data_IF_525670379916
#
_entry.id   IF_525670379916
#
_cell.length_a   1.000
_cell.length_b   1.000
_cell.length_c   1.000
_cell.angle_alpha   90.00
_cell.angle_beta   90.00
_cell.angle_gamma   90.00
#
_symmetry.space_group_name_H-M   'P 1'
#
loop_
_entity.id
_entity.type
_entity.pdbx_description
1 polymer ?
#
# COMPACT_ATOMS: atom_id res chain seq x y z
N UNK A 1 6.79 46.65 -11.66
CA UNK A 1 6.98 44.73 -12.29
C UNK A 1 7.25 44.05 -11.06
N UNK A 2 8.38 43.68 -10.08
CA UNK A 2 8.95 43.06 -9.28
C UNK A 2 7.72 42.39 -8.45
N UNK A 3 6.91 43.02 -7.83
CA UNK A 3 5.61 43.02 -7.31
C UNK A 3 4.64 41.87 -7.95
N UNK A 4 4.32 41.68 -9.15
CA UNK A 4 3.75 40.94 -9.97
C UNK A 4 4.27 39.44 -10.28
N UNK A 5 5.80 39.69 -10.55
CA UNK A 5 6.35 38.40 -10.54
C UNK A 5 6.50 37.96 -9.10
N UNK A 6 6.63 38.12 -7.98
CA UNK A 6 6.38 37.55 -6.99
C UNK A 6 4.90 37.07 -6.37
N UNK A 7 4.03 37.48 -6.71
CA UNK A 7 2.76 36.98 -7.05
C UNK A 7 2.58 36.05 -7.69
N UNK A 8 3.01 35.99 -8.93
CA UNK A 8 2.88 34.86 -9.75
C UNK A 8 3.28 33.49 -9.00
N UNK A 9 4.85 33.54 -8.87
CA UNK A 9 5.69 32.70 -7.87
C UNK A 9 4.51 32.01 -6.68
N UNK A 10 4.20 33.13 -6.48
CA UNK A 10 3.56 32.32 -4.94
C UNK A 10 1.86 31.74 -5.35
N UNK A 11 1.61 32.50 -5.98
CA UNK A 11 0.44 31.50 -6.91
C UNK A 11 0.85 30.12 -7.52
N UNK A 12 1.74 30.04 -8.10
CA UNK A 12 1.85 28.02 -8.86
C UNK A 12 2.82 28.27 -7.72
N UNK A 13 3.59 28.18 -6.79
CA UNK A 13 4.01 27.69 -5.59
C UNK A 13 3.01 27.20 -4.95
N UNK A 14 1.66 27.72 -4.49
CA UNK A 14 0.17 27.52 -4.24
C UNK A 14 -0.37 26.25 -4.54
N UNK A 15 -0.21 26.40 -6.30
CA UNK A 15 -1.26 25.44 -7.28
C UNK A 15 -0.08 24.10 -7.24
N UNK A 16 1.62 23.98 -7.37
CA UNK A 16 2.04 22.92 -6.82
C UNK A 16 2.69 22.48 -5.99
N UNK A 17 2.29 23.19 -4.82
CA UNK A 17 1.33 22.31 -4.05
C UNK A 17 -0.14 22.19 -3.78
N UNK A 18 -0.29 21.76 -4.98
CA UNK A 18 -1.75 20.67 -4.94
C UNK A 18 -1.75 20.11 -3.96
N UNK A 19 -3.42 19.88 -3.49
CA UNK A 19 -3.29 18.82 -2.39
C UNK A 19 -3.53 17.42 -2.55
N UNK A 20 -2.43 17.05 -3.20
CA UNK A 20 -1.59 15.70 -3.51
C UNK A 20 -0.52 15.38 -1.83
N UNK A 21 -0.66 16.04 -1.05
CA UNK A 21 -0.51 15.41 -0.05
C UNK A 21 -1.44 14.69 0.57
N UNK A 22 -2.03 13.17 -0.41
CA UNK A 22 -2.47 12.22 0.35
C UNK A 22 -1.22 11.44 1.41
N UNK A 23 -1.54 12.26 2.42
CA UNK A 23 -0.86 11.72 3.84
C UNK A 23 -1.66 11.47 4.71
N UNK A 24 -2.30 10.27 4.45
CA UNK A 24 -3.25 9.59 5.50
C UNK A 24 -2.77 8.26 4.77
N UNK A 25 -1.39 7.71 5.54
CA UNK A 25 -1.47 5.94 4.62
C UNK A 25 -2.76 5.06 5.25
N UNK A 26 -3.37 5.03 4.18
CA UNK A 26 -4.03 3.82 4.89
C UNK A 26 -3.32 2.51 5.43
N UNK A 27 -3.62 2.50 6.50
CA UNK A 27 -3.24 1.44 7.04
C UNK A 27 -4.58 0.24 7.66
N UNK A 28 -4.66 -0.70 7.44
CA UNK A 28 -6.09 -1.46 7.83
C UNK A 28 -5.13 -2.60 8.72
N UNK A 29 -5.82 -3.00 9.99
CA UNK A 29 -4.75 -3.76 10.71
C UNK A 29 -6.24 -4.67 11.55
N UNK A 30 -5.85 -5.91 12.00
CA UNK A 30 -6.65 -6.30 12.84
C UNK A 30 -5.66 -7.26 13.89
N UNK A 31 -6.56 -8.03 14.90
CA UNK A 31 -5.77 -8.82 15.65
C UNK A 31 -6.90 -9.89 16.35
N UNK A 32 -6.63 -10.62 17.04
CA UNK A 32 -7.49 -11.55 18.12
C UNK A 32 -7.05 -13.02 18.27
N UNK A 33 -7.81 -13.34 19.08
CA UNK A 33 -8.06 -14.63 19.92
C UNK A 33 -9.10 -15.73 18.97
N UNK A 34 -8.51 -16.88 18.60
CA UNK A 34 -9.92 -17.84 17.83
C UNK A 34 -9.42 -19.27 18.51
N UNK A 35 -10.99 -19.81 19.06
CA UNK A 35 -10.77 -21.10 19.09
C UNK A 35 -11.37 -21.56 17.89
N UNK A 36 -10.69 -22.82 17.69
CA UNK A 36 -10.89 -23.87 16.22
C UNK A 36 -10.86 -25.30 16.97
N UNK A 37 -12.31 -25.63 16.58
CA UNK A 37 -12.51 -27.04 17.23
C UNK A 37 -11.77 -27.53 15.80
N UNK A 38 -11.19 -29.38 16.32
CA UNK A 38 -11.30 -30.39 14.99
C UNK A 38 -11.34 -30.39 13.89
N UNK A 39 -10.91 -30.10 12.37
CA UNK A 39 -11.61 -30.39 11.12
C UNK A 39 -12.67 -28.72 10.94
N UNK A 40 -12.54 -28.11 12.07
CA UNK A 40 -13.12 -26.71 11.49
C UNK A 40 -11.98 -25.68 10.88
N UNK A 41 -12.74 -24.32 10.45
CA UNK A 41 -11.60 -23.52 9.73
C UNK A 41 -12.31 -22.45 9.87
N UNK A 42 -11.48 -20.97 10.41
CA UNK A 42 -12.21 -19.68 10.64
C UNK A 42 -11.12 -18.93 9.55
N UNK A 43 -11.71 -17.58 9.40
CA UNK A 43 -11.15 -16.63 8.38
C UNK A 43 -10.91 -15.36 9.22
N UNK A 44 -9.66 -14.73 8.97
CA UNK A 44 -9.93 -13.19 8.89
C UNK A 44 -10.12 -12.35 7.34
N UNK A 45 -11.08 -11.36 7.03
CA UNK A 45 -11.11 -10.92 6.08
C UNK A 45 -10.25 -9.61 6.08
N UNK A 46 -9.49 -8.97 4.63
CA UNK A 46 -8.28 -7.94 4.91
C UNK A 46 -9.11 -7.04 3.65
N UNK A 47 -9.14 -6.20 3.71
CA UNK A 47 -9.63 -5.11 2.48
C UNK A 47 -8.18 -4.63 1.92
N UNK A 48 -7.67 -4.93 0.47
CA UNK A 48 -6.28 -4.68 0.14
C UNK A 48 -6.19 -3.98 -0.86
N UNK A 49 -5.51 -2.69 -1.39
CA UNK A 49 -5.17 -2.41 -2.57
C UNK A 49 -3.83 -3.22 -3.41
N UNK A 50 -3.88 -2.92 -4.37
CA UNK A 50 -2.77 -3.22 -5.22
C UNK A 50 -1.51 -2.74 -4.70
N UNK A 51 -0.36 -3.26 -4.49
CA UNK A 51 1.18 -2.50 -4.00
C UNK A 51 0.76 -2.53 -2.64
N UNK A 52 -0.57 -2.48 -1.75
CA UNK A 52 -0.21 -2.57 -0.15
C UNK A 52 0.76 -3.62 0.64
N UNK A 53 1.56 -3.44 1.07
CA UNK A 53 2.47 -4.35 1.76
C UNK A 53 1.37 -5.02 3.09
N UNK A 54 1.66 -6.38 3.20
CA UNK A 54 1.16 -7.20 4.54
C UNK A 54 2.42 -7.88 4.96
N UNK A 55 1.78 -7.69 6.26
CA UNK A 55 2.57 -8.69 7.37
C UNK A 55 1.49 -8.96 7.96
N UNK A 56 1.82 -10.05 8.55
CA UNK A 56 0.96 -11.41 9.39
C UNK A 56 1.61 -12.08 10.51
N UNK A 57 1.43 -12.16 11.31
CA UNK A 57 1.76 -13.03 12.47
C UNK A 57 0.69 -14.04 13.18
N UNK A 58 1.10 -15.08 13.65
CA UNK A 58 0.18 -15.92 14.52
C UNK A 58 0.77 -17.16 15.54
N UNK A 59 0.41 -16.90 16.60
CA UNK A 59 0.92 -18.26 17.56
C UNK A 59 -0.39 -19.04 17.64
N UNK A 60 -0.12 -20.25 17.75
CA UNK A 60 -1.59 -21.68 18.24
C UNK A 60 -0.92 -22.27 19.78
N UNK A 61 -2.21 -22.30 20.56
CA UNK A 61 -1.81 -22.80 21.36
C UNK A 61 -2.67 -24.55 21.40
N UNK A 62 -1.88 -25.75 21.49
CA UNK A 62 -2.91 -26.93 21.51
C UNK A 62 -2.28 -27.51 20.43
N UNK A 63 -1.75 -27.10 18.92
CA UNK A 63 -1.07 -28.04 17.73
C UNK A 63 -0.86 -26.98 16.65
N UNK A 64 -0.19 -27.42 15.98
CA UNK A 64 0.49 -26.82 14.62
C UNK A 64 -1.49 -26.30 13.60
N UNK A 65 -1.64 -25.57 12.95
CA UNK A 65 -2.53 -25.33 12.15
C UNK A 65 -1.73 -25.23 10.76
N UNK A 66 -2.65 -25.77 9.91
CA UNK A 66 -2.78 -25.41 8.46
C UNK A 66 -3.37 -23.85 7.71
N UNK A 67 -2.37 -23.36 7.76
CA UNK A 67 -2.57 -21.32 7.28
C UNK A 67 -2.54 -20.98 6.15
N UNK A 68 -3.18 -20.30 5.28
CA UNK A 68 -2.94 -19.56 4.10
C UNK A 68 -3.58 -18.55 3.58
N UNK A 69 -3.22 -17.45 3.06
CA UNK A 69 -3.59 -16.21 2.26
C UNK A 69 -4.35 -17.05 1.09
N UNK A 70 -5.34 -16.18 0.81
CA UNK A 70 -6.30 -16.01 -0.89
C UNK A 70 -6.73 -14.68 -0.81
N UNK A 71 -6.78 -14.38 -1.99
CA UNK A 71 -7.44 -13.35 -2.74
C UNK A 71 -8.76 -13.42 -3.37
N UNK A 72 -10.05 -13.15 -3.16
CA UNK A 72 -10.80 -13.81 -3.69
C UNK A 72 -11.87 -12.84 -3.58
N UNK A 73 -12.06 -11.91 -5.41
CA UNK A 73 -13.11 -10.74 -5.63
C UNK A 73 -14.73 -11.58 -5.17
N UNK A 74 -15.03 -12.88 -4.77
CA UNK A 74 -16.48 -13.56 -4.09
C UNK A 74 -15.80 -14.73 -3.42
N UNK A 75 -17.01 -14.64 -2.05
CA UNK A 75 -17.13 -15.62 -1.17
C UNK A 75 -16.33 -16.68 -1.54
N UNK A 76 -15.07 -16.98 0.16
CA UNK A 76 -14.46 -17.90 -0.09
C UNK A 76 -15.32 -19.78 -0.03
N UNK A 77 -15.15 -20.51 -0.78
CA UNK A 77 -15.94 -21.74 -0.21
C UNK A 77 -14.71 -22.26 -0.33
N UNK A 78 -14.45 -23.26 0.85
CA UNK A 78 -13.53 -23.93 0.91
C UNK A 78 -12.68 -24.73 -0.28
N UNK A 79 -13.82 -25.64 -1.02
CA UNK A 79 -13.56 -26.35 -1.66
C UNK A 79 -12.73 -25.78 -3.57
N UNK A 80 -13.07 -24.04 -3.32
CA UNK A 80 -12.14 -23.40 -4.51
C UNK A 80 -11.08 -22.80 -4.37
N UNK A 81 -10.72 -22.76 -3.05
CA UNK A 81 -9.44 -22.42 -2.78
C UNK A 81 -7.82 -22.41 -3.90
N UNK A 82 -8.38 -23.77 -4.23
CA UNK A 82 -6.83 -24.30 -4.39
C UNK A 82 -6.47 -24.09 -6.10
N UNK A 83 -7.39 -23.75 -6.72
CA UNK A 83 -6.60 -23.89 -7.89
C UNK A 83 -6.44 -22.49 -8.87
N UNK A 84 -6.36 -21.43 -8.52
CA UNK A 84 -6.15 -19.68 -8.87
C UNK A 84 -5.37 -18.52 -8.03
N UNK A 85 -5.67 -18.48 -6.73
CA UNK A 85 -5.66 -17.98 -5.94
C UNK A 85 -5.22 -17.91 -4.25
N UNK A 86 -4.24 -18.95 -4.30
CA UNK A 86 -3.30 -19.57 -3.22
C UNK A 86 -2.19 -18.51 -3.02
N UNK A 87 -1.93 -17.70 -2.56
CA UNK A 87 -0.48 -16.72 -2.55
C UNK A 87 0.24 -17.14 -0.99
N UNK A 88 -0.02 -17.72 -0.80
CA UNK A 88 1.02 -18.45 0.95
C UNK A 88 0.18 -19.29 1.47
N UNK A 89 0.39 -20.58 1.56
CA UNK A 89 0.08 -21.58 2.69
C UNK A 89 1.56 -22.15 3.38
N UNK A 90 1.11 -22.92 4.59
CA UNK A 90 1.56 -23.23 5.44
C UNK A 90 1.45 -24.37 6.40
N UNK A 91 2.21 -24.90 7.38
CA UNK A 91 1.41 -25.73 8.46
C UNK A 91 2.61 -25.37 9.78
N UNK A 92 1.79 -24.62 10.44
CA UNK A 92 2.68 -24.36 11.53
C UNK A 92 2.30 -23.87 13.32
N UNK A 93 3.03 -24.34 14.18
CA UNK A 93 2.08 -23.29 15.66
C UNK A 93 2.30 -22.43 15.71
N UNK A 94 3.05 -21.10 14.67
CA UNK A 94 3.37 -20.38 14.76
C UNK A 94 4.48 -19.90 13.28
N UNK A 95 4.05 -18.74 13.07
CA UNK A 95 4.82 -18.24 11.84
C UNK A 95 4.45 -17.02 11.74
N UNK A 96 5.17 -16.20 11.01
CA UNK A 96 5.37 -14.89 10.57
C UNK A 96 6.06 -14.26 8.87
N UNK A 97 5.17 -13.73 8.26
CA UNK A 97 5.08 -13.83 7.20
C UNK A 97 4.75 -12.06 6.12
N UNK A 98 5.19 -12.02 5.33
CA UNK A 98 4.65 -10.48 4.53
C UNK A 98 5.19 -10.92 2.81
N UNK A 99 3.63 -10.07 2.54
CA UNK A 99 3.33 -10.39 0.87
C UNK A 99 3.36 -8.88 0.53
N UNK A 100 3.49 -8.36 -0.80
CA UNK A 100 2.78 -7.35 -1.32
C UNK A 100 1.59 -8.10 -2.35
N UNK A 101 0.35 -6.98 -2.03
CA UNK A 101 -0.80 -7.52 -3.02
C UNK A 101 -0.68 -7.20 -4.44
N UNK A 102 -0.81 -8.58 -5.01
CA UNK A 102 -0.87 -8.08 -6.66
C UNK A 102 -1.69 -7.66 -7.35
N UNK A 103 -2.98 -7.17 -6.58
CA UNK A 103 -4.17 -6.60 -6.82
C UNK A 103 -5.27 -6.20 -5.77
N UNK A 104 -5.87 -5.17 -6.18
CA UNK A 104 -7.34 -5.11 -5.17
C UNK A 104 -8.30 -6.13 -4.91
N UNK A 105 -9.00 -6.31 -4.06
CA UNK A 105 -9.84 -6.46 -3.68
C UNK A 105 -9.88 -7.35 -2.00
N UNK A 106 -11.02 -7.82 -1.78
CA UNK A 106 -11.21 -9.07 -0.91
C UNK A 106 -10.11 -10.00 -0.29
N UNK A 107 -9.22 -9.94 0.69
CA UNK A 107 -8.26 -11.00 1.35
C UNK A 107 -8.78 -11.52 2.18
N UNK A 108 -8.29 -12.88 2.32
CA UNK A 108 -8.86 -13.52 3.72
C UNK A 108 -7.28 -14.19 4.05
N UNK A 109 -7.39 -14.56 5.40
CA UNK A 109 -6.18 -15.17 5.43
C UNK A 109 -7.11 -16.42 6.54
N UNK A 110 -6.75 -17.72 6.02
CA UNK A 110 -7.68 -19.08 6.34
C UNK A 110 -6.06 -19.87 8.01
N UNK A 111 -7.33 -20.24 8.91
CA UNK A 111 -7.01 -20.68 9.71
C UNK A 111 -7.66 -22.34 9.85
N UNK A 112 -7.17 -23.53 9.50
CA UNK A 112 -7.52 -24.56 9.56
C UNK A 112 -7.08 -25.54 10.93
N UNK A 113 -7.77 -26.07 11.65
CA UNK A 113 -7.47 -27.31 12.97
C UNK A 113 -7.17 -28.80 11.99
N UNK A 114 -5.98 -29.04 11.60
CA UNK A 114 -5.86 -30.08 11.55
C UNK A 114 -5.37 -31.17 12.29
N UNK A 115 -5.85 -30.69 13.73
CA UNK A 115 -5.36 -31.34 14.52
C UNK A 115 -6.59 -32.36 15.20
N UNK A 116 -5.90 -32.99 16.30
CA UNK A 116 -7.54 -33.76 17.10
C UNK A 116 -7.95 -33.22 18.58
N UNK A 117 -7.42 -32.19 19.00
CA UNK A 117 -7.54 -31.25 19.95
C UNK A 117 -7.81 -29.91 19.34
N UNK A 118 -9.12 -29.13 20.06
CA UNK A 118 -9.22 -27.70 19.86
C UNK A 118 -7.64 -27.00 19.96
N UNK A 119 -7.54 -26.25 19.12
CA UNK A 119 -6.95 -24.97 19.35
C UNK A 119 -6.70 -23.68 19.39
N UNK A 120 -6.11 -22.93 20.00
CA UNK A 120 -6.46 -21.80 20.27
C UNK A 120 -5.81 -20.85 19.27
N UNK A 121 -5.78 -19.91 18.33
CA UNK A 121 -4.58 -18.94 17.80
C UNK A 121 -5.11 -17.78 17.90
N UNK A 122 -3.83 -16.72 17.93
CA UNK A 122 -3.53 -15.63 18.83
C UNK A 122 -3.08 -15.11 17.30
N UNK A 123 -3.55 -14.35 16.80
CA UNK A 123 -2.91 -13.62 15.40
C UNK A 123 -3.02 -12.33 15.35
N UNK A 124 -1.96 -11.78 14.34
CA UNK A 124 -2.07 -9.94 13.63
C UNK A 124 -1.93 -9.91 12.68
N UNK A 125 -2.84 -9.12 11.91
CA UNK A 125 -2.63 -8.51 10.49
C UNK A 125 -1.88 -7.25 10.72
N UNK A 126 -1.55 -6.92 9.64
CA UNK A 126 -1.52 -5.38 8.92
C UNK A 126 -1.17 -5.43 7.35
N UNK A 127 -2.00 -4.55 6.94
CA UNK A 127 -1.41 -3.77 6.01
C UNK A 127 -1.35 -2.87 5.59
N UNK A 128 -0.43 -1.85 4.83
CA UNK A 128 -0.12 -0.61 4.67
C UNK A 128 0.44 -0.35 3.46
N UNK A 129 0.10 0.68 3.00
CA UNK A 129 0.95 1.70 1.46
C UNK A 129 2.34 0.98 1.48
N UNK A 130 2.64 0.33 0.70
CA UNK A 130 4.08 0.46 0.33
C UNK A 130 4.72 1.77 0.40
N UNK A 131 5.59 1.61 0.97
CA UNK A 131 6.55 2.92 0.53
C UNK A 131 6.60 3.35 -0.76
N UNK A 132 5.77 4.62 -1.14
CA UNK A 132 6.29 5.11 -2.55
C UNK A 132 7.29 5.59 -2.18
N UNK A 133 8.05 5.13 -3.32
CA UNK A 133 9.82 4.89 -3.16
C UNK A 133 9.53 6.59 -4.34
N UNK A 134 9.61 7.69 -3.98
CA UNK A 134 9.72 9.14 -4.85
C UNK A 134 10.94 8.66 -5.62
N UNK A 135 11.04 8.62 -6.74
CA UNK A 135 12.49 8.38 -7.18
C UNK A 135 12.81 9.29 -7.40
N UNK A 136 14.09 9.78 -7.67
CA UNK A 136 14.58 11.12 -7.13
C UNK A 136 14.59 11.86 -8.82
N UNK A 137 13.91 10.90 -9.28
CA UNK A 137 13.17 11.54 -11.22
C UNK A 137 12.28 12.32 -10.87
N UNK A 138 11.04 11.72 -10.08
CA UNK A 138 9.78 12.83 -9.94
C UNK A 138 10.31 14.22 -9.42
N UNK A 139 10.64 14.00 -8.23
CA UNK A 139 10.96 15.55 -7.82
C UNK A 139 12.49 15.93 -8.98
N UNK A 140 13.08 15.47 -10.08
CA UNK A 140 14.11 15.98 -10.95
C UNK A 140 13.42 16.70 -12.14
N UNK A 141 12.49 15.82 -12.30
CA UNK A 141 11.34 16.63 -13.65
C UNK A 141 10.46 18.11 -13.28
N UNK A 142 10.26 18.03 -11.96
CA UNK A 142 9.37 19.37 -11.60
C UNK A 142 10.67 20.12 -11.52
N UNK A 143 11.66 19.71 -10.95
CA UNK A 143 12.82 20.67 -10.63
C UNK A 143 13.32 21.25 -11.95
N UNK A 144 14.29 20.44 -12.54
CA UNK A 144 14.21 20.77 -14.01
C UNK A 144 13.24 21.88 -15.23
N UNK A 145 12.09 21.22 -14.78
CA UNK A 145 10.83 22.16 -15.99
C UNK A 145 10.99 23.59 -15.69
N UNK A 146 10.97 23.54 -14.09
CA UNK A 146 10.57 24.85 -13.51
C UNK A 146 12.44 26.54 -13.93
N UNK A 147 13.10 25.07 -13.97
CA UNK A 147 14.46 25.88 -14.04
C UNK A 147 14.51 26.63 -15.86
N UNK A 148 14.13 25.50 -16.30
CA UNK A 148 13.94 25.71 -18.20
C UNK A 148 12.69 26.82 -17.67
N UNK A 149 11.68 26.75 -17.41
CA UNK A 149 10.84 28.00 -17.79
C UNK A 149 11.26 29.27 -17.06
N UNK A 150 12.19 29.12 -16.17
CA UNK A 150 12.96 30.56 -15.59
C UNK A 150 14.20 30.90 -16.65
N UNK A 151 14.56 30.60 -17.21
CA UNK A 151 15.88 30.30 -17.87
C UNK A 151 14.93 30.84 -19.33
N UNK A 152 13.98 30.36 -20.08
CA UNK A 152 13.18 31.15 -21.19
C UNK A 152 12.04 32.37 -20.82
N UNK A 153 11.92 32.48 -19.72
CA UNK A 153 11.60 34.04 -19.29
C UNK A 153 12.38 34.73 -19.48
N UNK A 154 14.07 34.75 -18.66
CA UNK A 154 14.73 35.16 -18.40
C UNK A 154 15.21 36.12 -19.80
N UNK A 155 15.54 35.01 -20.77
CA UNK A 155 15.88 35.33 -21.66
C UNK A 155 15.00 36.50 -22.73
N UNK A 156 13.52 35.88 -22.39
CA UNK A 156 13.06 36.64 -23.12
C UNK A 156 12.54 37.92 -22.68
N UNK A 157 12.96 38.39 -21.30
CA UNK A 157 12.82 39.49 -20.79
C UNK A 157 14.25 40.46 -21.55
N UNK A 158 15.33 39.62 -21.06
CA UNK A 158 16.28 40.37 -21.73
C UNK A 158 16.39 40.71 -23.34
N UNK A 159 16.16 40.34 -24.03
CA UNK A 159 15.88 40.53 -25.71
C UNK A 159 15.02 41.69 -25.74
N UNK A 160 13.59 41.50 -25.11
CA UNK A 160 12.90 42.69 -25.19
C UNK A 160 12.99 43.85 -24.75
N UNK A 161 14.12 44.49 -23.80
CA UNK A 161 14.83 45.11 -23.68
C UNK A 161 15.89 45.72 -24.51
N UNK A 162 17.06 44.77 -25.11
CA UNK A 162 17.17 45.26 -26.18
C UNK A 162 17.34 45.75 -27.45
N UNK A 163 15.67 45.73 -27.47
CA UNK A 163 14.75 46.22 -28.97
C UNK A 163 14.29 47.45 -28.62
N UNK A 164 14.24 48.06 -27.19
CA UNK A 164 13.88 49.33 -27.18
C UNK A 164 14.63 50.66 -27.19
N UNK A 165 16.04 50.35 -27.87
CA UNK A 165 16.95 51.53 -27.47
C UNK A 165 17.65 51.63 -28.98
N UNK A 166 16.98 51.47 -29.77
CA UNK A 166 17.43 51.72 -31.04
C UNK A 166 15.91 52.88 -32.15
#
# INVERSE_FOLDING_TARGET
MIKRIILIFLIVSIFMTGPNVKSVNAWSWSSGFIDIEPTEWWYSPMDMDSGEHLSCIFQSEGGAVEHFIVHANDYVEYSTITENKLLYHGISASDSFSLVAPGDGDWYWVFINIGANSTRVHWEWEAEDAPRVFTLFDVGLVSFGIIGIVIVAAIIHLRMKGKSSA
#
